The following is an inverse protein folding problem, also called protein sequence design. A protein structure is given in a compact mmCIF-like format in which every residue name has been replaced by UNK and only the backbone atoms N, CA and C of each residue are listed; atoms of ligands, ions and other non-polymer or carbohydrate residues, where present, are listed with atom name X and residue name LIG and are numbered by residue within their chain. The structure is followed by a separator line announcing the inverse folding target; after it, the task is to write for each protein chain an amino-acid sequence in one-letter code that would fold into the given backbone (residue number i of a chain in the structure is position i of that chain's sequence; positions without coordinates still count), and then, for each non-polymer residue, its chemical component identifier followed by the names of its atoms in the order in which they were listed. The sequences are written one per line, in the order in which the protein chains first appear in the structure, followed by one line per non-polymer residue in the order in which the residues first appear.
data_IF_923177826947
#
_entry.id   IF_923177826947
#
_cell.length_a   1.000
_cell.length_b   1.000
_cell.length_c   1.000
_cell.angle_alpha   90.00
_cell.angle_beta   90.00
_cell.angle_gamma   90.00
#
_symmetry.space_group_name_H-M   'P 1'
#
loop_
_entity.id
_entity.type
_entity.pdbx_description
1 polymer ?
#
# COMPACT_ATOMS: atom_id res chain seq x y z
N UNK A 1 -26.26 3.10 -16.72
CA UNK A 1 -24.55 3.52 -17.00
C UNK A 1 -23.66 2.67 -16.20
N UNK A 2 -23.73 1.01 -16.14
CA UNK A 2 -22.53 0.10 -15.35
C UNK A 2 -21.44 1.37 -14.75
N UNK A 3 -21.69 1.40 -13.32
CA UNK A 3 -20.53 1.94 -12.52
C UNK A 3 -19.36 0.74 -12.59
N UNK A 4 -18.33 1.62 -13.36
CA UNK A 4 -16.90 0.73 -13.45
C UNK A 4 -16.54 0.31 -11.78
N UNK A 5 -15.88 -0.64 -11.88
CA UNK A 5 -15.62 -1.51 -10.61
C UNK A 5 -13.94 -1.82 -10.95
N UNK A 6 -13.20 -1.93 -10.24
CA UNK A 6 -11.99 -3.02 -9.82
C UNK A 6 -11.93 -3.93 -8.40
N UNK A 7 -10.61 -3.97 -8.45
CA UNK A 7 -10.12 -5.03 -7.22
C UNK A 7 -8.67 -4.68 -6.83
N UNK A 8 -8.88 -5.09 -5.67
CA UNK A 8 -7.45 -4.78 -4.92
C UNK A 8 -7.03 -6.29 -4.61
N UNK A 9 -5.70 -6.59 -4.77
CA UNK A 9 -4.59 -7.48 -5.04
C UNK A 9 -3.62 -7.46 -3.87
N UNK A 10 -3.56 -8.51 -4.23
CA UNK A 10 -2.19 -9.10 -2.90
C UNK A 10 -1.27 -9.80 -4.06
N UNK A 11 0.00 -10.03 -3.89
CA UNK A 11 1.21 -10.63 -4.43
C UNK A 11 2.14 -10.89 -2.87
N UNK A 12 2.16 -11.99 -2.83
CA UNK A 12 2.71 -12.54 -1.87
C UNK A 12 3.77 -13.39 -1.94
N UNK A 13 5.04 -12.97 -1.77
CA UNK A 13 6.03 -13.92 -2.04
C UNK A 13 6.51 -14.83 -1.12
N UNK A 14 6.56 -16.71 -1.29
CA UNK A 14 6.44 -17.27 -0.68
C UNK A 14 7.58 -17.42 0.27
N UNK A 15 8.39 -17.35 -0.52
CA UNK A 15 10.10 -17.37 0.04
C UNK A 15 10.49 -16.53 1.29
N UNK A 16 9.45 -15.38 1.42
CA UNK A 16 10.39 -14.10 2.13
C UNK A 16 8.73 -13.90 3.27
N UNK A 17 7.66 -14.50 2.79
CA UNK A 17 6.76 -13.81 3.55
C UNK A 17 6.12 -12.40 3.24
N UNK A 18 7.14 -11.34 2.30
CA UNK A 18 7.05 -10.09 1.78
C UNK A 18 5.74 -10.13 0.88
N UNK A 19 4.98 -8.70 0.82
CA UNK A 19 4.00 -8.60 0.27
C UNK A 19 3.69 -7.30 -1.19
N UNK A 20 3.77 -7.54 -2.03
CA UNK A 20 2.72 -6.09 -3.30
C UNK A 20 1.57 -5.98 -3.01
N UNK A 21 1.01 -4.83 -2.64
CA UNK A 21 -0.51 -4.74 -2.65
C UNK A 21 -0.33 -3.63 -4.47
N UNK A 22 -1.71 -3.75 -4.99
CA UNK A 22 -1.67 -3.54 -6.05
C UNK A 22 -3.69 -3.06 -6.42
N UNK A 23 -3.87 -2.67 -7.25
CA UNK A 23 -4.77 -2.58 -7.67
C UNK A 23 -5.77 -2.83 -9.79
N UNK A 24 -6.41 -3.34 -10.05
CA UNK A 24 -6.68 -3.36 -10.93
C UNK A 24 -8.15 -3.04 -11.68
N UNK A 25 -8.85 -2.84 -12.62
CA UNK A 25 -9.62 -3.28 -13.26
C UNK A 25 -9.90 -3.85 -14.31
N UNK A 26 -8.76 -4.30 -15.20
CA UNK A 26 -9.04 -5.79 -16.23
C UNK A 26 -9.20 -6.44 -15.38
N UNK A 27 -9.08 -7.07 -14.39
CA UNK A 27 -8.81 -8.70 -13.39
C UNK A 27 -7.51 -8.92 -12.92
N UNK A 28 -7.49 -9.85 -12.09
CA UNK A 28 -6.56 -10.11 -11.73
C UNK A 28 -5.10 -11.00 -12.31
N UNK A 29 -6.16 -11.77 -13.44
CA UNK A 29 -4.74 -12.81 -14.15
C UNK A 29 -4.22 -11.70 -15.63
N UNK A 30 -5.18 -10.78 -15.90
CA UNK A 30 -4.64 -10.04 -16.88
C UNK A 30 -3.58 -9.26 -16.44
N UNK A 31 -3.41 -8.56 -15.00
CA UNK A 31 -2.87 -7.97 -14.38
C UNK A 31 -1.42 -8.55 -13.97
N UNK A 32 -1.65 -10.05 -13.57
CA UNK A 32 -0.67 -10.66 -13.05
C UNK A 32 0.25 -10.97 -14.64
N UNK A 33 -0.41 -11.34 -15.23
CA UNK A 33 0.65 -11.51 -17.11
C UNK A 33 0.77 -10.57 -17.00
N UNK A 34 0.71 -9.05 -17.33
CA UNK A 34 1.06 -7.41 -17.43
C UNK A 34 2.28 -7.44 -16.47
N UNK A 35 2.36 -7.83 -15.19
CA UNK A 35 3.42 -7.56 -14.44
C UNK A 35 4.49 -8.25 -14.95
N UNK A 36 4.29 -9.73 -15.07
CA UNK A 36 5.31 -10.92 -15.45
C UNK A 36 6.40 -10.40 -16.90
N UNK A 37 5.07 -10.21 -17.72
CA UNK A 37 5.76 -10.16 -19.12
C UNK A 37 6.85 -8.76 -19.29
N UNK A 38 6.35 -7.70 -18.38
CA UNK A 38 7.04 -6.21 -18.50
C UNK A 38 7.91 -5.99 -16.97
N UNK A 39 8.35 -7.16 -16.28
CA UNK A 39 9.20 -7.47 -15.17
C UNK A 39 10.69 -6.93 -16.10
N UNK A 40 10.74 -7.32 -17.10
CA UNK A 40 12.32 -6.80 -17.82
C UNK A 40 12.12 -4.74 -18.12
N UNK A 41 11.26 -4.53 -18.17
CA UNK A 41 10.85 -3.18 -18.53
C UNK A 41 10.80 -2.24 -17.27
N UNK A 42 11.10 -2.87 -16.23
CA UNK A 42 10.58 -2.02 -15.05
C UNK A 42 11.80 -1.94 -14.34
N UNK A 43 11.95 -1.26 -13.66
CA UNK A 43 13.47 -1.17 -12.28
C UNK A 43 12.72 -0.65 -10.97
N UNK A 44 11.66 -1.29 -10.26
CA UNK A 44 11.07 -0.89 -9.30
C UNK A 44 11.31 -2.08 -8.13
N UNK A 45 10.72 -2.20 -6.84
CA UNK A 45 11.21 -3.33 -5.72
C UNK A 45 10.53 -4.16 -6.01
N UNK A 46 9.01 -4.62 -7.00
CA UNK A 46 7.91 -5.44 -7.03
C UNK A 46 8.68 -5.85 -8.29
N UNK A 47 8.72 -5.20 -9.25
CA UNK A 47 9.43 -5.98 -10.93
C UNK A 47 10.96 -6.68 -10.61
N UNK A 48 12.11 -6.27 -9.80
CA UNK A 48 12.85 -6.89 -9.36
C UNK A 48 12.84 -8.31 -8.29
N UNK A 49 11.82 -7.94 -7.40
CA UNK A 49 11.29 -9.28 -6.76
C UNK A 49 10.89 -10.37 -7.54
N UNK A 50 10.35 -9.94 -8.55
CA UNK A 50 9.37 -10.96 -9.45
C UNK A 50 10.75 -11.44 -10.22
N UNK A 51 11.83 -10.83 -10.67
CA UNK A 51 13.02 -11.03 -11.50
C UNK A 51 13.67 -12.16 -10.46
N UNK A 52 14.03 -11.78 -9.34
CA UNK A 52 14.89 -12.44 -8.45
C UNK A 52 14.03 -13.64 -8.10
N UNK A 53 13.46 -14.27 -7.84
CA UNK A 53 12.66 -15.20 -6.74
C UNK A 53 12.01 -15.89 -8.09
N UNK A 54 10.89 -15.92 -9.09
CA UNK A 54 10.48 -16.50 -10.11
C UNK A 54 8.94 -16.79 -9.80
N UNK A 55 8.52 -16.88 -10.74
CA UNK A 55 7.16 -16.50 -10.49
C UNK A 55 6.05 -17.44 -9.69
N UNK A 56 6.52 -18.80 -9.63
CA UNK A 56 6.11 -19.68 -9.12
C UNK A 56 6.28 -19.85 -7.21
N UNK A 57 6.67 -18.78 -6.78
CA UNK A 57 7.59 -18.33 -5.73
C UNK A 57 6.02 -17.05 -5.33
N UNK A 58 5.20 -16.80 -6.20
CA UNK A 58 4.33 -15.84 -5.86
C UNK A 58 2.70 -16.42 -5.60
N UNK A 59 2.04 -16.21 -4.91
CA UNK A 59 0.73 -16.57 -4.34
C UNK A 59 0.23 -15.44 -4.38
N UNK A 60 -0.74 -15.24 -5.58
CA UNK A 60 -1.90 -13.77 -5.79
C UNK A 60 -3.40 -14.34 -4.91
N UNK A 61 -4.08 -13.12 -4.73
CA UNK A 61 -4.88 -13.27 -3.98
C UNK A 61 -5.97 -11.63 -4.09
N UNK A 62 -7.21 -11.79 -4.14
CA UNK A 62 -7.97 -10.39 -4.04
C UNK A 62 -7.92 -10.47 -2.52
N UNK A 63 -7.72 -9.13 -2.45
CA UNK A 63 -8.24 -8.33 -0.86
C UNK A 63 -9.71 -8.01 -0.88
N UNK A 64 -9.84 -7.16 -1.96
CA UNK A 64 -10.95 -6.26 -2.20
C UNK A 64 -11.76 -6.36 -3.50
N UNK A 65 -12.96 -6.82 -4.17
CA UNK A 65 -13.35 -6.87 -5.17
C UNK A 65 -14.75 -6.42 -5.24
N UNK A 66 -15.24 -5.72 -6.65
CA UNK A 66 -16.34 -4.69 -6.77
C UNK A 66 -16.34 -3.13 -6.25
N UNK A 67 -14.88 -2.79 -6.14
CA UNK A 67 -14.17 -1.18 -5.32
C UNK A 67 -14.65 -0.75 -6.62
N UNK A 68 -15.84 0.80 -6.44
CA UNK A 68 -15.56 1.65 -7.66
C UNK A 68 -14.51 2.67 -7.21
N UNK A 69 -14.41 2.69 -8.48
CA UNK A 69 -13.65 3.56 -9.04
C UNK A 69 -12.68 4.68 -8.16
N UNK A 70 -13.77 5.57 -7.74
CA UNK A 70 -13.45 6.66 -6.24
C UNK A 70 -12.31 6.04 -5.44
N UNK A 71 -12.93 4.90 -5.05
CA UNK A 71 -12.72 4.23 -3.72
C UNK A 71 -11.09 3.76 -4.18
N UNK A 72 -10.49 3.10 -5.41
CA UNK A 72 -9.82 2.35 -5.86
C UNK A 72 -8.56 3.14 -4.74
N UNK A 73 -7.98 3.73 -5.33
CA UNK A 73 -6.49 4.59 -4.47
C UNK A 73 -6.80 4.57 -3.23
N UNK A 74 -7.44 5.10 -2.16
CA UNK A 74 -7.51 4.74 -1.21
C UNK A 74 -7.75 3.39 -0.51
N UNK A 75 -8.42 2.46 -0.98
CA UNK A 75 -8.04 1.25 -0.52
C UNK A 75 -6.79 0.57 -0.79
N UNK A 76 -6.17 0.73 -1.60
CA UNK A 76 -4.71 0.57 -2.12
C UNK A 76 -4.01 1.11 -1.16
N UNK A 77 -3.60 2.44 -0.79
CA UNK A 77 -3.17 2.61 0.24
C UNK A 77 -3.87 2.54 1.63
N UNK A 78 -4.76 2.15 2.27
CA UNK A 78 -5.00 1.14 3.34
C UNK A 78 -4.02 -0.04 2.91
N UNK A 79 -4.56 -0.75 2.01
CA UNK A 79 -3.78 -2.34 2.50
C UNK A 79 -2.25 -2.25 2.62
N UNK A 80 -1.75 -1.33 1.45
CA UNK A 80 -0.30 -0.89 1.63
C UNK A 80 0.14 -0.81 3.07
N UNK A 81 -0.71 0.19 3.87
CA UNK A 81 -0.56 0.20 5.33
C UNK A 81 -0.58 -0.66 6.28
N UNK A 82 -1.85 -1.39 6.03
CA UNK A 82 -1.89 -2.68 7.26
C UNK A 82 -0.82 -3.12 6.93
N UNK A 83 -0.37 -4.42 5.63
CA UNK A 83 0.40 -5.31 5.33
C UNK A 83 1.65 -4.19 5.78
N UNK A 84 2.19 -3.43 5.72
CA UNK A 84 3.13 -2.63 5.85
C UNK A 84 4.15 -2.96 4.59
N UNK A 85 3.33 -2.83 3.46
CA UNK A 85 4.42 -3.46 2.26
C UNK A 85 5.06 -2.49 1.34
N UNK A 86 5.18 -0.59 2.04
CA UNK A 86 6.32 -0.07 1.56
C UNK A 86 6.94 -0.90 2.42
N UNK A 87 7.53 -0.45 3.26
CA UNK A 87 8.58 -0.51 4.61
C UNK A 87 9.40 -2.29 4.46
N UNK A 88 8.62 -2.67 4.50
CA UNK A 88 8.72 -4.93 5.13
C UNK A 88 7.75 -5.43 3.76
N UNK A 89 7.60 -4.68 2.85
CA UNK A 89 6.84 -5.31 1.79
C UNK A 89 8.35 -4.87 0.38
N UNK A 90 7.23 -4.48 -0.80
CA UNK A 90 7.51 -4.62 -2.42
C UNK A 90 7.01 -3.37 -2.81
N UNK A 91 5.82 -2.86 -2.63
CA UNK A 91 5.63 -1.58 -2.56
C UNK A 91 6.53 -0.30 -2.49
N UNK A 92 6.59 0.57 -3.89
CA UNK A 92 7.64 1.12 -4.13
C UNK A 92 7.14 2.61 -2.74
N UNK A 93 5.90 2.81 -2.96
CA UNK A 93 5.43 4.13 -2.68
C UNK A 93 4.34 3.56 -1.49
N UNK A 94 3.64 4.67 -0.51
CA UNK A 94 3.02 4.11 0.39
C UNK A 94 1.26 4.12 -0.01
N UNK A 95 1.35 4.56 -1.35
CA UNK A 95 0.07 4.90 -2.39
C UNK A 95 0.06 6.49 -2.23
N UNK A 96 -0.92 6.90 -2.63
CA UNK A 96 -1.40 8.40 -2.94
C UNK A 96 -0.68 9.33 -2.19
N UNK A 97 -0.75 10.52 -2.57
CA UNK A 97 -0.74 11.83 -1.48
C UNK A 97 -2.49 12.12 -0.97
N UNK A 98 -3.08 11.06 -0.59
CA UNK A 98 -4.45 11.14 0.11
C UNK A 98 -4.42 11.14 1.90
N UNK A 99 -5.35 12.04 2.05
CA UNK A 99 -5.39 12.08 3.52
C UNK A 99 -6.62 10.59 3.93
N UNK A 100 -6.34 9.82 4.98
CA UNK A 100 -7.53 8.69 5.18
C UNK A 100 -8.25 9.51 5.89
N UNK A 101 -8.70 10.40 6.05
CA UNK A 101 -9.45 11.84 6.84
C UNK A 101 -10.82 11.69 5.89
N UNK A 102 -10.60 11.52 4.63
CA UNK A 102 -12.18 11.73 3.42
C UNK A 102 -12.82 11.10 3.02
N UNK A 103 -12.46 9.42 3.98
CA UNK A 103 -14.05 8.73 3.45
C UNK A 103 -14.24 7.92 4.72
N UNK A 104 -15.38 7.68 5.21
CA UNK A 104 -15.89 6.85 6.35
C UNK A 104 -15.60 5.68 6.70
N UNK A 105 -15.63 4.67 5.17
CA UNK A 105 -15.94 3.10 5.58
C UNK A 105 -14.06 2.64 5.34
N UNK A 106 -13.61 3.77 4.45
CA UNK A 106 -12.31 3.64 4.86
C UNK A 106 -11.54 4.30 5.93
N UNK A 107 -11.88 5.08 6.68
CA UNK A 107 -11.42 5.60 8.01
C UNK A 107 -12.81 3.91 9.23
N UNK A 108 -13.18 3.66 8.89
CA UNK A 108 -13.70 2.55 9.74
C UNK A 108 -13.16 1.21 9.75
N UNK A 109 -12.68 0.89 8.63
CA UNK A 109 -11.35 -0.14 8.18
C UNK A 109 -9.99 0.07 9.12
N UNK A 110 -9.61 1.10 9.05
CA UNK A 110 -8.33 2.24 9.64
C UNK A 110 -8.49 1.82 10.92
N UNK A 111 -9.75 2.50 11.44
CA UNK A 111 -10.04 2.52 12.76
C UNK A 111 -10.40 1.32 13.40
N UNK A 112 -10.87 0.06 12.86
CA UNK A 112 -10.62 -1.03 13.54
C UNK A 112 -9.12 -1.87 13.33
N UNK A 113 -8.29 -1.15 12.37
CA UNK A 113 -7.07 -2.11 12.03
C UNK A 113 -6.30 -1.41 13.61
N UNK A 114 -6.66 -0.25 13.64
CA UNK A 114 -6.01 0.89 15.33
C UNK A 114 -6.61 -0.24 16.90
N UNK A 115 -7.62 -0.37 16.69
CA UNK A 115 -8.42 -0.97 18.05
C UNK A 115 -7.03 -2.34 18.85
N UNK A 116 -6.34 -2.63 18.19
CA UNK A 116 -5.62 -3.82 18.69
C UNK A 116 -3.83 -3.49 18.30
N UNK A 117 -3.18 -2.37 18.11
CA UNK A 117 -1.83 -1.84 18.02
C UNK A 117 -1.48 -1.17 19.17
N UNK A 118 -1.57 -1.43 20.30
CA UNK A 118 -0.58 -0.31 20.70
C UNK A 118 0.72 0.72 20.59
N UNK A 119 -0.09 1.87 20.30
CA UNK A 119 0.22 3.19 19.72
C UNK A 119 2.45 2.71 20.61
N UNK A 120 3.37 2.49 20.14
CA UNK A 120 4.73 2.94 20.99
C UNK A 120 4.62 4.41 21.18
N UNK A 121 4.47 4.43 22.62
CA UNK A 121 5.02 5.45 23.40
C UNK A 121 5.58 6.45 22.51
N UNK A 122 4.73 7.68 22.16
CA UNK A 122 5.39 8.55 21.38
C UNK A 122 6.36 9.88 22.60
N UNK A 123 7.60 9.78 22.44
CA UNK A 123 8.33 11.11 23.03
C UNK A 123 7.98 12.47 22.81
N UNK A 124 7.74 13.23 23.60
CA UNK A 124 7.92 14.63 22.83
C UNK A 124 7.86 15.06 21.96
N UNK A 125 8.15 14.86 20.68
CA UNK A 125 8.75 15.53 19.77
C UNK A 125 8.25 17.25 19.43
N UNK A 126 8.07 17.86 20.60
CA UNK A 126 7.76 19.14 20.59
C UNK A 126 8.64 20.17 21.44
N UNK A 127 9.87 19.95 21.59
CA UNK A 127 10.94 20.21 22.75
C UNK A 127 12.55 21.29 21.63
N UNK A 128 11.88 21.83 20.41
CA UNK A 128 13.16 22.26 19.45
C UNK A 128 12.66 23.50 18.64
N UNK A 129 11.52 24.56 19.28
CA UNK A 129 11.34 26.11 18.48
C UNK A 129 11.23 26.91 19.83
N UNK A 130 11.58 26.59 21.28
CA UNK A 130 11.64 28.00 21.58
C UNK A 130 14.03 28.43 22.59
N UNK A 131 14.01 29.34 21.40
CA UNK A 131 15.56 29.62 21.89
C UNK A 131 16.26 30.24 20.85
N UNK A 132 15.61 31.16 20.50
CA UNK A 132 16.45 31.92 19.77
C UNK A 132 16.16 33.58 20.25
N UNK A 133 16.86 33.61 21.31
CA UNK A 133 16.96 34.90 21.49
C UNK A 133 18.01 35.91 20.66
N UNK A 134 17.56 36.16 19.61
CA UNK A 134 18.59 37.11 18.96
C UNK A 134 18.56 38.59 19.63
N UNK A 135 19.21 38.96 20.04
CA UNK A 135 19.83 40.34 20.77
C UNK A 135 19.89 41.63 19.83
N UNK A 136 18.82 42.78 20.34
CA UNK A 136 18.93 44.14 19.95
C UNK A 136 20.16 44.71 20.10
N UNK A 137 21.25 45.18 19.38
CA UNK A 137 22.43 45.86 19.19
C UNK A 137 22.78 46.68 17.88
#
# INVERSE_FOLDING_TARGET
MSNKTGIIYKAENIKTGKVYVGQTTVGLNNRMGRHLKYTVRYDHKFARALKKYGAEFWKWSVLQNNVTLQYLDELECFYIFILNSYKQGYNSTEGGDISPALYPEVQQKISKSHLGTKKPYMKDVNKRKRGIKLSEA
#
